data_IF_180457786811
#
_entry.id   IF_180457786811
#
_cell.length_a   1.000
_cell.length_b   1.000
_cell.length_c   1.000
_cell.angle_alpha   90.00
_cell.angle_beta   90.00
_cell.angle_gamma   90.00
#
_symmetry.space_group_name_H-M   'P 1'
#
loop_
_entity.id
_entity.type
_entity.pdbx_description
1 polymer ?
#
# COMPACT_ATOMS: atom_id res chain seq x y z
N UNK A 1 -8.58 -34.62 8.21
CA UNK A 1 -8.56 -34.12 6.69
C UNK A 1 -7.08 -32.74 6.90
N UNK A 2 -6.87 -33.25 5.65
CA UNK A 2 -5.51 -32.29 5.38
C UNK A 2 -5.56 -30.96 4.33
N UNK A 3 -5.59 -29.64 4.54
CA UNK A 3 -5.79 -28.85 3.65
C UNK A 3 -5.28 -29.06 2.42
N UNK A 4 -6.01 -28.81 1.78
CA UNK A 4 -5.30 -28.81 -0.03
C UNK A 4 -4.70 -27.46 0.03
N UNK A 5 -3.66 -26.96 -0.77
CA UNK A 5 -3.30 -25.82 -1.00
C UNK A 5 -3.48 -25.38 -2.53
N UNK A 6 -4.53 -24.18 -2.46
CA UNK A 6 -4.82 -23.66 -3.84
C UNK A 6 -4.35 -22.45 -4.24
N UNK A 7 -4.66 -21.73 -3.30
CA UNK A 7 -5.01 -20.18 -3.51
C UNK A 7 -3.81 -19.10 -2.41
N UNK A 8 -2.62 -18.54 -2.90
CA UNK A 8 -1.91 -17.90 -2.29
C UNK A 8 -2.63 -16.74 -1.19
N UNK A 9 -3.71 -16.25 -1.15
CA UNK A 9 -4.44 -15.25 -0.74
C UNK A 9 -5.82 -15.07 -0.11
N UNK A 10 -6.14 -16.60 0.33
CA UNK A 10 -7.36 -16.93 0.32
C UNK A 10 -8.45 -16.16 1.33
N UNK A 11 -7.47 -15.20 2.00
CA UNK A 11 -8.08 -14.49 3.42
C UNK A 11 -8.30 -13.30 2.69
N UNK A 12 -9.14 -12.26 3.18
CA UNK A 12 -9.61 -10.86 2.88
C UNK A 12 -8.18 -9.89 2.96
N UNK A 13 -7.67 -10.41 4.53
CA UNK A 13 -6.82 -9.64 5.52
C UNK A 13 -5.62 -9.73 4.76
N UNK A 14 -5.13 -11.06 3.94
CA UNK A 14 -4.02 -11.27 3.14
C UNK A 14 -4.04 -10.38 1.51
N UNK A 15 -5.89 -10.35 0.75
CA UNK A 15 -6.04 -9.77 0.09
C UNK A 15 -5.34 -8.14 0.08
N UNK A 16 -5.89 -7.78 1.04
CA UNK A 16 -5.96 -6.76 1.34
C UNK A 16 -4.83 -6.20 2.15
N UNK A 17 -3.82 -7.01 2.32
CA UNK A 17 -2.15 -6.45 2.84
C UNK A 17 -1.49 -6.37 1.44
N UNK A 18 -1.95 -7.59 0.77
CA UNK A 18 -1.28 -7.52 -0.79
C UNK A 18 -1.33 -6.33 -1.62
N UNK A 19 -2.86 -5.56 -1.69
CA UNK A 19 -3.19 -4.64 -1.92
C UNK A 19 -2.22 -3.27 -2.01
N UNK A 20 -2.19 -3.13 -0.73
CA UNK A 20 -2.14 -1.99 0.10
C UNK A 20 -0.64 -1.92 0.02
N UNK A 21 0.07 -3.00 0.00
CA UNK A 21 1.63 -2.90 -0.29
C UNK A 21 1.88 -2.84 -1.74
N UNK A 22 1.06 -3.11 -2.92
CA UNK A 22 1.45 -2.89 -4.62
C UNK A 22 0.98 -1.61 -4.45
N UNK A 23 0.15 -1.00 -3.66
CA UNK A 23 -0.42 0.59 -4.18
C UNK A 23 1.07 1.26 -3.68
N UNK A 24 1.70 1.30 -2.27
CA UNK A 24 2.49 1.61 -1.89
C UNK A 24 4.03 1.54 -2.34
N UNK A 25 3.97 0.79 -3.20
CA UNK A 25 5.61 0.13 -4.28
C UNK A 25 5.10 1.34 -5.04
N UNK A 26 3.99 1.22 -5.89
CA UNK A 26 3.41 2.38 -6.77
C UNK A 26 3.59 3.80 -6.71
N UNK A 27 3.20 3.79 -5.58
CA UNK A 27 3.21 5.35 -5.01
C UNK A 27 4.67 5.70 -4.87
N UNK A 28 5.25 4.69 -3.97
CA UNK A 28 7.04 4.94 -3.62
C UNK A 28 7.98 5.56 -5.43
N UNK A 29 7.30 4.26 -6.04
CA UNK A 29 7.90 4.61 -7.72
C UNK A 29 7.68 5.65 -8.28
N UNK A 30 6.62 6.23 -8.00
CA UNK A 30 5.96 7.52 -8.31
C UNK A 30 7.14 8.76 -8.06
N UNK A 31 7.13 8.89 -6.24
CA UNK A 31 7.83 9.93 -5.60
C UNK A 31 9.28 9.61 -6.19
N UNK A 32 9.92 8.51 -6.17
CA UNK A 32 10.88 8.33 -6.50
C UNK A 32 11.37 9.20 -8.10
N UNK A 33 10.76 9.16 -8.99
CA UNK A 33 10.99 9.08 -10.52
C UNK A 33 10.85 10.44 -10.87
N UNK A 34 9.89 11.38 -9.67
CA UNK A 34 9.98 13.10 -9.81
C UNK A 34 11.42 13.56 -9.54
N UNK A 35 12.61 12.52 -9.31
CA UNK A 35 13.59 13.63 -9.10
C UNK A 35 14.64 12.54 -10.30
N UNK A 36 16.15 13.58 -9.83
CA UNK A 36 16.56 13.25 -11.05
C UNK A 36 17.84 12.39 -10.47
N UNK A 37 18.21 11.27 -11.61
CA UNK A 37 18.62 9.88 -11.30
C UNK A 37 19.58 9.89 -10.11
N UNK A 38 20.65 11.23 -10.53
CA UNK A 38 21.31 11.02 -9.02
C UNK A 38 21.09 11.04 -7.69
N UNK A 39 19.59 11.82 -7.37
CA UNK A 39 19.20 12.12 -6.52
C UNK A 39 18.43 10.22 -5.89
N UNK A 40 18.17 9.99 -6.54
CA UNK A 40 16.74 8.92 -6.63
C UNK A 40 17.09 7.54 -5.24
N UNK A 41 18.32 7.33 -5.29
CA UNK A 41 19.06 6.66 -4.16
C UNK A 41 18.66 7.46 -2.98
N UNK A 42 19.64 8.53 -2.82
CA UNK A 42 18.67 9.38 -1.62
C UNK A 42 17.48 9.06 -1.38
N UNK A 43 16.54 9.49 -1.64
CA UNK A 43 15.43 9.56 -1.91
C UNK A 43 14.49 7.79 -1.56
N UNK A 44 15.38 6.97 -2.09
CA UNK A 44 14.64 5.85 -1.93
C UNK A 44 14.80 5.64 -0.29
N UNK A 45 16.03 6.17 0.13
CA UNK A 45 16.43 6.26 1.70
C UNK A 45 15.29 7.01 2.54
N UNK A 46 15.31 8.31 1.86
CA UNK A 46 14.49 8.94 3.13
C UNK A 46 12.80 8.51 3.07
N UNK A 47 12.11 7.95 1.52
CA UNK A 47 11.22 7.72 1.31
C UNK A 47 10.92 6.16 1.73
N UNK A 48 10.37 5.71 2.77
CA UNK A 48 10.89 4.07 2.84
C UNK A 48 9.41 3.70 2.61
N UNK A 49 9.28 1.93 2.05
CA UNK A 49 8.25 1.37 1.78
C UNK A 49 7.18 1.32 2.87
N UNK A 50 7.83 1.05 3.90
CA UNK A 50 6.95 1.14 5.47
C UNK A 50 5.96 2.68 5.66
N UNK A 51 6.47 4.08 4.79
CA UNK A 51 6.10 5.37 5.19
C UNK A 51 5.16 5.42 3.98
N UNK A 52 5.21 4.86 2.92
CA UNK A 52 4.09 4.82 1.44
C UNK A 52 3.05 3.75 2.57
N UNK A 53 2.92 2.80 3.07
CA UNK A 53 2.06 2.43 3.81
C UNK A 53 1.15 2.61 4.51
N UNK A 54 1.99 3.37 5.45
CA UNK A 54 1.40 4.38 6.25
C UNK A 54 0.21 5.02 5.49
N UNK A 55 0.78 5.47 4.77
CA UNK A 55 -0.10 6.95 4.10
C UNK A 55 -0.87 6.00 3.63
N UNK A 56 -0.98 5.20 2.59
CA UNK A 56 -2.06 4.30 1.97
C UNK A 56 -2.81 3.51 2.97
N UNK A 57 -2.46 3.36 4.20
CA UNK A 57 -3.60 3.21 5.50
C UNK A 57 -4.50 4.21 5.49
N UNK A 58 -4.00 5.33 6.06
CA UNK A 58 -4.29 6.61 6.04
C UNK A 58 -5.09 6.88 5.25
N UNK A 59 -5.25 6.83 4.29
CA UNK A 59 -5.98 7.56 2.37
C UNK A 59 -6.98 6.06 3.10
N UNK A 60 -6.95 5.28 3.02
CA UNK A 60 -8.08 4.12 3.02
C UNK A 60 -9.24 4.32 4.50
N UNK A 61 -8.42 4.60 5.36
CA UNK A 61 -9.15 5.33 6.54
C UNK A 61 -10.21 6.56 6.71
N UNK A 62 -9.81 7.28 5.74
CA UNK A 62 -10.21 8.80 5.40
C UNK A 62 -11.60 8.17 4.21
N UNK A 63 -11.25 7.46 3.28
CA UNK A 63 -12.52 6.96 2.74
C UNK A 63 -13.34 6.31 3.28
N UNK A 64 -12.95 5.11 4.33
CA UNK A 64 -13.99 4.75 5.28
C UNK A 64 -14.61 5.33 6.04
N UNK A 65 -14.36 6.79 6.53
CA UNK A 65 -15.03 7.83 7.24
C UNK A 65 -16.18 8.26 6.27
N UNK A 66 -15.70 9.25 5.37
CA UNK A 66 -16.63 9.61 4.00
C UNK A 66 -17.61 8.39 3.74
N UNK A 67 -17.26 7.31 3.34
CA UNK A 67 -18.61 6.17 3.29
C UNK A 67 -19.81 6.19 4.33
N UNK A 68 -19.29 6.27 5.62
CA UNK A 68 -20.15 6.22 6.46
C UNK A 68 -20.85 7.49 6.91
N UNK A 69 -20.16 8.53 6.30
CA UNK A 69 -21.09 9.55 6.99
C UNK A 69 -22.06 9.99 5.53
N UNK A 70 -22.00 8.95 4.42
CA UNK A 70 -22.81 9.21 3.47
C UNK A 70 -23.48 7.84 2.93
N UNK A 71 -23.63 7.01 4.25
CA UNK A 71 -24.99 5.93 4.41
C UNK A 71 -26.10 6.22 5.31
N UNK A 72 -25.60 7.67 5.86
CA UNK A 72 -26.23 8.10 7.46
C UNK A 72 -27.09 9.12 6.96
#
# INVERSE_FOLDING_TARGET
>A
MKPSSGIPYDSIDMLFAFHVSEKARAKREQYIMQFPQQLREAEKRSYTLEQAVKEILADVAEVAVLIKELES
#
